data_IF_136557503350
#
_entry.id   IF_136557503350
#
_cell.length_a   1.000
_cell.length_b   1.000
_cell.length_c   1.000
_cell.angle_alpha   90.00
_cell.angle_beta   90.00
_cell.angle_gamma   90.00
#
_symmetry.space_group_name_H-M   'P 1'
#
loop_
_entity.id
_entity.type
_entity.pdbx_description
1 polymer ?
#
# COMPACT_ATOMS: atom_id res chain seq x y z
N UNK A 1 -66.09 29.45 15.58
CA UNK A 1 -64.82 29.89 16.27
C UNK A 1 -64.52 31.03 16.93
N UNK A 2 -63.87 30.75 17.31
CA UNK A 2 -63.06 32.19 18.49
C UNK A 2 -62.35 32.79 17.62
N UNK A 3 -62.74 34.06 16.42
CA UNK A 3 -61.80 34.54 16.00
C UNK A 3 -60.21 35.14 17.00
N UNK A 4 -59.24 35.22 15.83
CA UNK A 4 -57.55 34.99 16.64
C UNK A 4 -57.69 36.24 17.71
N UNK A 5 -57.19 35.65 18.43
CA UNK A 5 -56.40 36.81 20.14
C UNK A 5 -55.16 37.43 19.71
N UNK A 6 -54.52 39.07 19.33
CA UNK A 6 -53.58 39.79 19.11
C UNK A 6 -52.61 39.47 20.02
N UNK A 7 -52.76 38.43 20.80
CA UNK A 7 -51.52 38.18 21.79
C UNK A 7 -50.48 36.76 21.52
N UNK A 8 -51.29 36.20 20.29
CA UNK A 8 -50.54 35.27 19.93
C UNK A 8 -49.16 35.94 19.09
N UNK A 9 -48.16 34.70 19.03
CA UNK A 9 -47.11 35.62 18.49
C UNK A 9 -47.17 34.97 17.22
N UNK A 10 -46.47 34.83 16.08
CA UNK A 10 -46.00 34.32 15.14
C UNK A 10 -44.51 33.79 15.40
N UNK A 11 -44.57 32.51 15.32
CA UNK A 11 -43.71 31.70 15.96
C UNK A 11 -43.40 30.41 14.26
N UNK A 12 -41.83 30.59 14.07
CA UNK A 12 -41.35 29.81 12.31
C UNK A 12 -40.22 28.55 13.52
N UNK A 13 -40.90 28.16 12.99
CA UNK A 13 -39.67 26.79 12.85
C UNK A 13 -39.90 26.20 14.30
N UNK A 14 -40.81 26.07 15.35
CA UNK A 14 -41.40 25.52 16.23
C UNK A 14 -43.30 26.12 16.68
N UNK A 15 -43.90 25.56 17.74
CA UNK A 15 -44.63 25.77 18.25
C UNK A 15 -44.28 26.34 19.55
N UNK A 16 -45.07 27.70 19.86
CA UNK A 16 -44.66 28.14 21.13
C UNK A 16 -44.31 27.81 22.31
N UNK A 17 -44.49 26.03 22.21
CA UNK A 17 -44.58 25.52 23.89
C UNK A 17 -42.90 25.03 23.49
N UNK A 18 -42.01 25.21 22.45
CA UNK A 18 -41.15 25.33 21.78
C UNK A 18 -40.72 23.07 21.51
N UNK A 19 -41.61 22.49 22.14
CA UNK A 19 -41.91 21.01 22.07
C UNK A 19 -41.45 20.73 20.77
N UNK A 20 -41.34 20.76 19.38
CA UNK A 20 -41.29 20.54 17.87
C UNK A 20 -40.58 21.17 17.16
N UNK A 21 -39.40 21.40 17.93
CA UNK A 21 -38.31 21.97 16.97
C UNK A 21 -37.80 21.78 15.80
N UNK A 22 -37.97 22.00 14.82
CA UNK A 22 -37.77 22.06 13.22
C UNK A 22 -36.76 22.11 13.35
N UNK A 23 -35.83 21.48 12.32
CA UNK A 23 -34.56 21.52 11.50
C UNK A 23 -34.67 21.89 10.28
N UNK A 24 -34.35 23.02 9.65
CA UNK A 24 -33.93 23.68 8.21
C UNK A 24 -34.02 25.30 8.15
N UNK A 25 -34.14 25.57 7.18
CA UNK A 25 -33.60 26.79 6.85
C UNK A 25 -34.57 27.51 5.88
N UNK A 26 -35.31 28.76 6.82
CA UNK A 26 -36.62 28.93 6.26
C UNK A 26 -36.11 30.06 5.06
N UNK A 27 -36.28 30.00 3.70
CA UNK A 27 -35.44 31.15 2.75
C UNK A 27 -36.24 32.25 2.40
N UNK A 28 -37.88 31.95 2.49
CA UNK A 28 -38.62 32.99 2.63
C UNK A 28 -40.37 32.56 3.39
N UNK A 29 -40.45 33.45 4.03
CA UNK A 29 -42.00 34.01 4.33
C UNK A 29 -42.99 35.28 3.69
N UNK A 30 -43.77 34.40 3.33
CA UNK A 30 -44.65 35.62 2.78
C UNK A 30 -46.13 35.83 3.48
N UNK A 31 -46.82 37.26 3.98
CA UNK A 31 -47.65 37.10 4.67
C UNK A 31 -48.57 37.99 3.79
N UNK A 32 -49.53 37.84 3.59
CA UNK A 32 -50.40 38.42 2.71
C UNK A 32 -51.66 39.14 2.92
N UNK A 33 -51.91 40.54 3.37
CA UNK A 33 -53.34 40.96 3.98
C UNK A 33 -54.66 40.47 2.64
N UNK A 34 -54.46 39.62 1.84
CA UNK A 34 -55.63 39.40 0.79
C UNK A 34 -55.74 37.95 0.94
N UNK A 35 -56.43 37.06 0.02
CA UNK A 35 -56.13 36.04 -0.67
C UNK A 35 -56.02 36.56 -1.81
N UNK A 36 -55.07 35.93 -2.25
CA UNK A 36 -54.51 35.18 -3.85
C UNK A 36 -54.99 34.53 -4.26
N UNK A 37 -55.39 34.89 -5.68
CA UNK A 37 -55.84 34.17 -6.50
C UNK A 37 -55.07 32.84 -7.23
N UNK A 38 -55.18 31.70 -7.64
CA UNK A 38 -55.26 30.63 -7.54
C UNK A 38 -53.86 30.56 -8.89
N UNK A 39 -54.13 31.86 -10.02
CA UNK A 39 -52.96 32.28 -11.02
C UNK A 39 -52.03 33.10 -10.25
N UNK A 40 -52.12 33.91 -9.15
CA UNK A 40 -50.85 34.72 -8.18
C UNK A 40 -50.19 33.83 -7.45
N UNK A 41 -50.84 32.37 -6.75
CA UNK A 41 -50.49 31.42 -6.30
C UNK A 41 -49.14 30.70 -6.96
N UNK A 42 -49.99 30.14 -8.44
CA UNK A 42 -48.85 29.81 -9.00
C UNK A 42 -47.28 30.19 -9.81
N UNK A 43 -47.83 31.78 -9.81
CA UNK A 43 -46.96 33.14 -10.25
C UNK A 43 -45.90 32.82 -9.15
N UNK A 44 -46.02 32.83 -7.98
CA UNK A 44 -45.07 33.46 -6.41
C UNK A 44 -44.64 32.45 -6.75
N UNK A 45 -45.24 31.25 -6.62
CA UNK A 45 -44.02 29.66 -6.32
C UNK A 45 -43.32 29.40 -7.56
N UNK A 46 -43.86 29.67 -8.60
CA UNK A 46 -42.87 29.80 -9.66
C UNK A 46 -41.44 30.61 -10.06
N UNK A 47 -42.23 31.66 -9.21
CA UNK A 47 -40.86 32.71 -8.72
C UNK A 47 -39.56 32.43 -7.90
N UNK A 48 -40.33 31.41 -7.15
CA UNK A 48 -39.06 30.49 -6.15
C UNK A 48 -38.67 31.77 -4.62
N UNK A 49 -38.15 31.05 -3.94
CA UNK A 49 -37.35 32.15 -3.66
C UNK A 49 -35.77 32.59 -3.47
N UNK A 50 -35.64 33.54 -2.61
CA UNK A 50 -34.07 34.73 -2.92
C UNK A 50 -33.70 35.37 -4.21
N UNK A 51 -33.13 36.62 -4.18
CA UNK A 51 -32.53 37.29 -4.91
C UNK A 51 -31.71 36.32 -6.85
N UNK A 52 -32.62 35.89 -7.53
CA UNK A 52 -32.00 35.20 -8.82
C UNK A 52 -31.74 36.80 -9.16
N UNK A 53 -30.80 36.75 -9.74
CA UNK A 53 -30.38 37.76 -10.71
C UNK A 53 -29.43 36.90 -12.40
N UNK A 54 -29.67 37.39 -13.22
CA UNK A 54 -29.24 36.81 -14.36
C UNK A 54 -27.96 37.80 -14.80
N UNK A 55 -27.05 37.28 -15.22
CA UNK A 55 -25.60 37.78 -15.40
C UNK A 55 -25.44 37.31 -16.97
N UNK A 56 -25.23 38.45 -17.58
CA UNK A 56 -24.97 38.67 -18.97
C UNK A 56 -23.25 39.26 -19.18
N UNK A 57 -22.75 38.01 -19.99
CA UNK A 57 -21.53 37.75 -19.96
C UNK A 57 -21.29 38.14 -21.71
N UNK A 58 -20.71 39.40 -21.97
CA UNK A 58 -21.01 39.57 -23.50
C UNK A 58 -19.60 38.59 -24.24
N UNK A 59 -20.23 38.50 -25.39
CA UNK A 59 -19.14 37.26 -26.14
C UNK A 59 -19.24 38.30 -27.94
N UNK A 60 -19.82 39.11 -27.57
CA UNK A 60 -20.31 39.74 -29.16
C UNK A 60 -19.35 40.13 -30.05
N UNK A 61 -17.98 40.57 -29.73
CA UNK A 61 -16.58 40.32 -30.41
C UNK A 61 -15.88 39.25 -30.54
N UNK A 62 -16.30 38.03 -29.77
CA UNK A 62 -15.57 36.85 -30.04
C UNK A 62 -15.87 35.93 -30.88
N UNK A 63 -17.56 36.05 -31.23
CA UNK A 63 -18.37 35.45 -31.90
C UNK A 63 -18.67 36.32 -33.69
N UNK A 64 -18.79 37.37 -33.46
CA UNK A 64 -18.84 38.62 -34.25
C UNK A 64 -19.90 38.62 -34.88
N UNK A 65 -21.08 38.25 -33.37
CA UNK A 65 -22.48 38.78 -33.32
C UNK A 65 -22.61 39.78 -32.70
N UNK A 66 -23.54 41.06 -33.16
CA UNK A 66 -23.73 41.88 -32.08
C UNK A 66 -25.22 41.72 -30.68
N UNK A 67 -24.64 42.48 -29.76
CA UNK A 67 -25.48 41.86 -29.06
C UNK A 67 -25.52 40.85 -27.84
N UNK A 68 -24.69 40.22 -28.29
CA UNK A 68 -24.51 38.31 -28.04
C UNK A 68 -23.50 38.14 -26.73
N UNK A 69 -24.57 37.31 -25.77
CA UNK A 69 -24.11 36.81 -24.40
C UNK A 69 -24.23 35.45 -24.19
N UNK A 70 -23.63 35.24 -23.12
CA UNK A 70 -23.72 33.89 -21.98
C UNK A 70 -24.29 34.35 -21.17
N UNK A 71 -25.70 34.07 -21.12
CA UNK A 71 -26.36 34.64 -19.67
C UNK A 71 -26.54 33.05 -18.27
N UNK A 72 -26.26 33.47 -17.47
CA UNK A 72 -26.49 32.95 -16.62
C UNK A 72 -27.82 32.74 -15.51
N UNK A 73 -28.52 32.36 -14.62
CA UNK A 73 -29.21 32.27 -14.12
C UNK A 73 -28.30 31.74 -12.25
N UNK A 74 -28.27 32.89 -11.76
CA UNK A 74 -27.59 33.08 -10.75
C UNK A 74 -27.89 33.20 -9.35
N UNK A 75 -27.77 32.52 -8.20
CA UNK A 75 -28.59 33.04 -7.16
C UNK A 75 -27.17 32.63 -5.62
N UNK A 76 -28.35 33.35 -4.70
CA UNK A 76 -26.99 32.81 -3.24
C UNK A 76 -27.43 31.59 -3.07
N UNK A 77 -26.44 30.67 -3.17
CA UNK A 77 -27.07 29.23 -2.49
C UNK A 77 -27.06 29.12 -0.85
N UNK A 78 -25.86 29.62 -0.39
CA UNK A 78 -26.26 29.64 0.95
C UNK A 78 -24.78 31.58 1.28
N UNK A 79 -24.52 31.36 2.36
CA UNK A 79 -23.86 32.70 2.67
C UNK A 79 -21.89 32.72 2.42
N UNK A 80 -21.57 32.01 1.42
CA UNK A 80 -20.69 31.78 1.13
C UNK A 80 -20.66 31.30 -0.21
N UNK A 81 -21.05 31.10 -1.27
CA UNK A 81 -21.31 30.92 -2.40
C UNK A 81 -22.57 30.52 -3.19
N UNK A 82 -22.20 31.03 -4.63
CA UNK A 82 -23.08 31.47 -5.62
C UNK A 82 -23.90 29.85 -6.96
N UNK A 83 -25.02 29.84 -6.97
CA UNK A 83 -25.16 28.92 -8.02
C UNK A 83 -25.27 29.60 -8.84
N UNK A 84 -24.76 29.11 -10.14
CA UNK A 84 -24.64 29.23 -11.08
C UNK A 84 -25.72 28.45 -12.40
N UNK A 85 -26.76 28.42 -13.03
CA UNK A 85 -27.90 27.76 -13.49
C UNK A 85 -27.81 27.64 -14.76
N UNK A 86 -28.11 27.04 -15.84
CA UNK A 86 -28.97 27.35 -17.10
C UNK A 86 -27.90 28.18 -17.99
N UNK A 87 -26.69 27.92 -17.96
CA UNK A 87 -25.90 28.76 -19.25
C UNK A 87 -26.53 28.63 -20.33
N UNK A 88 -27.00 29.78 -20.70
CA UNK A 88 -27.51 30.32 -22.39
C UNK A 88 -26.66 31.17 -23.11
N UNK A 89 -26.56 30.41 -24.45
CA UNK A 89 -26.41 31.83 -25.65
C UNK A 89 -27.59 32.67 -26.48
N UNK A 90 -27.48 33.92 -26.06
CA UNK A 90 -28.56 34.53 -26.25
C UNK A 90 -28.37 35.71 -26.80
N UNK A 91 -28.59 36.40 -27.83
CA UNK A 91 -28.64 37.83 -28.43
C UNK A 91 -29.58 38.65 -28.14
N UNK A 92 -29.57 39.92 -27.79
CA UNK A 92 -30.49 40.70 -27.52
C UNK A 92 -31.09 41.53 -28.50
N UNK A 93 -30.24 41.17 -29.90
CA UNK A 93 -31.10 41.38 -31.16
C UNK A 93 -31.77 40.54 -31.39
N UNK A 94 -32.76 40.27 -32.51
CA UNK A 94 -33.86 39.79 -32.65
C UNK A 94 -33.88 39.22 -33.97
N UNK A 95 -32.71 40.00 -34.86
CA UNK A 95 -32.36 39.31 -35.96
C UNK A 95 -31.02 38.60 -36.16
N UNK A 96 -30.60 38.43 -35.48
CA UNK A 96 -29.32 37.89 -34.66
C UNK A 96 -29.64 36.20 -35.25
N UNK A 97 -28.88 35.59 -35.92
CA UNK A 97 -29.03 34.02 -36.17
C UNK A 97 -27.73 33.46 -36.18
N UNK A 98 -27.42 32.82 -35.07
CA UNK A 98 -25.94 32.28 -35.07
C UNK A 98 -26.04 30.88 -35.90
N UNK A 99 -24.94 30.86 -36.48
CA UNK A 99 -24.64 29.68 -37.65
C UNK A 99 -23.49 29.05 -37.50
N UNK A 100 -23.60 27.91 -36.38
CA UNK A 100 -22.71 26.52 -36.30
C UNK A 100 -21.23 27.00 -35.49
N UNK A 101 -21.71 27.92 -34.69
CA UNK A 101 -20.46 28.68 -33.80
C UNK A 101 -19.90 27.50 -33.00
N UNK A 102 -18.49 27.06 -32.99
CA UNK A 102 -18.05 26.34 -31.87
C UNK A 102 -18.19 26.69 -30.59
N UNK A 103 -18.29 25.75 -29.48
CA UNK A 103 -18.39 26.15 -27.96
C UNK A 103 -17.35 25.44 -27.46
N UNK A 104 -16.38 25.58 -26.72
CA UNK A 104 -16.04 24.08 -25.56
C UNK A 104 -15.19 24.75 -24.59
N UNK A 105 -15.23 23.59 -23.50
CA UNK A 105 -14.10 23.80 -22.56
C UNK A 105 -14.59 25.37 -21.72
N UNK A 106 -15.37 25.56 -21.35
CA UNK A 106 -16.16 27.06 -20.48
C UNK A 106 -15.94 26.67 -18.89
N UNK A 107 -14.88 27.91 -18.36
CA UNK A 107 -14.93 28.16 -17.29
C UNK A 107 -15.55 29.44 -16.30
N UNK A 108 -15.78 29.40 -15.22
CA UNK A 108 -16.19 30.75 -14.56
C UNK A 108 -14.96 31.26 -13.56
N UNK A 109 -14.43 32.42 -14.01
CA UNK A 109 -13.76 32.87 -13.08
C UNK A 109 -14.34 33.85 -12.06
N UNK A 110 -13.53 34.08 -10.86
CA UNK A 110 -13.85 35.10 -10.29
C UNK A 110 -12.42 35.87 -9.53
N UNK A 111 -13.05 37.36 -9.41
CA UNK A 111 -11.92 37.79 -8.86
C UNK A 111 -10.03 38.22 -9.96
N UNK A 112 -10.16 38.04 -11.35
CA UNK A 112 -9.05 37.63 -12.17
C UNK A 112 -8.76 36.47 -11.78
N UNK A 113 -9.17 35.55 -11.89
CA UNK A 113 -8.65 33.93 -11.74
C UNK A 113 -9.51 32.97 -11.94
N UNK A 114 -9.35 31.93 -12.80
CA UNK A 114 -10.53 31.01 -12.82
C UNK A 114 -10.54 29.75 -11.43
N UNK A 115 -12.17 29.37 -10.87
CA UNK A 115 -12.62 29.19 -9.91
C UNK A 115 -11.73 27.61 -9.98
N UNK A 116 -11.36 27.53 -8.44
CA UNK A 116 -10.82 26.21 -8.77
C UNK A 116 -11.80 24.71 -8.37
N UNK A 117 -12.62 25.43 -8.43
CA UNK A 117 -14.14 24.25 -7.66
C UNK A 117 -15.17 24.12 -8.92
N UNK A 118 -16.02 24.07 -8.73
CA UNK A 118 -17.55 24.08 -9.82
C UNK A 118 -17.40 24.34 -11.10
N UNK A 119 -16.35 23.50 -11.87
CA UNK A 119 -15.87 23.75 -13.40
C UNK A 119 -16.67 23.08 -14.58
N UNK A 120 -18.02 22.83 -13.67
CA UNK A 120 -19.15 21.43 -14.94
C UNK A 120 -18.95 21.87 -15.87
N UNK A 121 -18.91 23.09 -16.59
CA UNK A 121 -19.10 23.67 -18.15
C UNK A 121 -17.84 23.53 -18.68
N UNK A 122 -16.80 22.68 -18.28
CA UNK A 122 -15.56 22.54 -18.68
C UNK A 122 -15.86 21.55 -19.99
N UNK A 123 -16.85 21.01 -19.44
CA UNK A 123 -17.24 19.79 -20.34
C UNK A 123 -17.62 20.00 -21.44
N UNK A 124 -18.05 21.66 -21.81
CA UNK A 124 -18.57 21.58 -22.91
C UNK A 124 -18.42 21.72 -24.17
N UNK A 125 -18.96 20.55 -25.22
CA UNK A 125 -18.64 20.46 -26.77
C UNK A 125 -19.51 20.41 -27.87
N UNK A 126 -19.81 21.81 -28.10
CA UNK A 126 -21.47 22.16 -28.50
C UNK A 126 -20.96 22.84 -29.58
N UNK A 127 -21.95 23.03 -30.60
CA UNK A 127 -22.06 24.38 -31.98
C UNK A 127 -23.42 25.37 -31.17
N UNK A 128 -22.94 26.40 -31.77
CA UNK A 128 -24.24 27.52 -31.19
C UNK A 128 -24.89 27.53 -32.22
N UNK A 129 -26.11 27.88 -32.57
CA UNK A 129 -26.93 28.26 -33.89
C UNK A 129 -28.10 26.83 -33.99
N UNK A 130 -28.36 26.83 -35.27
CA UNK A 130 -29.33 26.26 -35.91
C UNK A 130 -30.86 25.98 -35.43
N UNK A 131 -31.06 24.45 -35.28
CA UNK A 131 -32.47 24.46 -34.32
C UNK A 131 -32.50 24.32 -33.14
N UNK A 132 -31.50 24.84 -32.31
CA UNK A 132 -31.18 25.08 -30.58
C UNK A 132 -31.56 26.03 -30.16
N UNK A 133 -31.39 27.07 -30.99
CA UNK A 133 -31.53 28.33 -30.61
C UNK A 133 -33.01 28.97 -31.64
N UNK A 134 -33.51 29.76 -30.29
CA UNK A 134 -34.74 30.96 -30.43
C UNK A 134 -34.14 32.47 -30.05
N UNK A 135 -34.63 33.02 -30.85
CA UNK A 135 -34.75 34.71 -30.31
C UNK A 135 -35.16 34.64 -29.26
N UNK A 136 -36.42 34.05 -29.13
CA UNK A 136 -36.70 34.16 -27.43
C UNK A 136 -36.09 33.80 -26.11
N UNK A 137 -35.90 32.48 -26.58
CA UNK A 137 -35.35 31.47 -25.29
C UNK A 137 -33.49 31.88 -25.47
N UNK A 138 -33.18 31.88 -26.53
CA UNK A 138 -31.87 31.46 -26.80
C UNK A 138 -31.52 30.40 -26.44
N UNK A 139 -30.41 29.94 -26.71
CA UNK A 139 -29.63 28.27 -26.96
C UNK A 139 -29.60 28.00 -25.15
N UNK A 140 -29.45 26.44 -25.01
CA UNK A 140 -29.28 26.46 -23.78
C UNK A 140 -27.89 25.73 -23.96
N UNK A 141 -27.16 25.84 -23.18
CA UNK A 141 -25.71 25.24 -23.32
C UNK A 141 -25.83 24.07 -22.44
N UNK A 142 -25.97 24.14 -21.27
CA UNK A 142 -26.30 22.89 -20.50
C UNK A 142 -27.24 22.88 -19.39
N UNK A 143 -28.13 21.70 -19.11
CA UNK A 143 -29.28 21.54 -18.04
C UNK A 143 -28.33 21.73 -16.18
N UNK A 144 -27.02 21.63 -16.50
CA UNK A 144 -26.38 21.67 -15.59
C UNK A 144 -26.46 22.99 -14.28
N UNK A 145 -25.97 22.92 -13.14
CA UNK A 145 -26.00 23.86 -12.43
C UNK A 145 -24.82 23.50 -11.69
N UNK A 146 -23.79 24.39 -11.15
CA UNK A 146 -22.67 24.96 -10.47
C UNK A 146 -22.63 25.67 -9.47
N UNK A 147 -21.58 25.61 -8.08
CA UNK A 147 -21.47 26.14 -7.38
C UNK A 147 -20.28 26.77 -7.00
N UNK A 148 -19.88 28.32 -7.29
CA UNK A 148 -19.01 28.98 -7.19
C UNK A 148 -19.00 29.75 -5.52
N UNK A 149 -17.44 29.32 -4.84
CA UNK A 149 -17.64 30.28 -3.83
C UNK A 149 -17.12 31.48 -3.75
N UNK A 150 -18.08 32.23 -3.08
CA UNK A 150 -17.71 33.86 -2.46
C UNK A 150 -16.62 33.89 -1.89
N UNK A 151 -15.81 35.03 -2.80
CA UNK A 151 -14.73 35.61 -2.03
C UNK A 151 -14.92 36.78 -1.06
N UNK A 152 -15.51 37.81 -1.66
CA UNK A 152 -15.88 39.30 -1.59
C UNK A 152 -17.26 39.62 -1.65
N UNK A 153 -18.06 38.75 -1.55
CA UNK A 153 -19.45 38.87 -1.55
C UNK A 153 -20.19 39.96 -2.42
N UNK A 154 -21.47 39.54 -2.48
CA UNK A 154 -22.28 39.85 -3.80
C UNK A 154 -21.96 41.20 -4.19
N UNK A 155 -21.60 42.29 -3.36
CA UNK A 155 -21.40 43.58 -3.95
C UNK A 155 -19.62 43.79 -4.27
N UNK A 156 -18.83 42.71 -4.48
CA UNK A 156 -17.79 42.78 -4.87
C UNK A 156 -17.06 41.96 -5.25
N UNK A 157 -17.78 40.84 -5.66
CA UNK A 157 -17.33 39.42 -6.38
C UNK A 157 -17.66 39.79 -8.02
N UNK A 158 -16.58 39.70 -8.73
CA UNK A 158 -16.57 40.01 -10.22
C UNK A 158 -15.87 38.66 -11.00
N UNK A 159 -16.98 38.57 -12.35
CA UNK A 159 -17.01 37.06 -12.73
C UNK A 159 -16.42 37.41 -13.79
N UNK A 160 -15.97 36.14 -14.79
CA UNK A 160 -15.76 36.49 -15.76
C UNK A 160 -15.74 35.20 -16.41
N UNK A 161 -15.52 34.53 -17.87
CA UNK A 161 -15.79 33.47 -18.28
C UNK A 161 -14.25 33.17 -19.14
N UNK A 162 -14.07 32.19 -19.63
CA UNK A 162 -13.15 31.56 -20.03
C UNK A 162 -13.30 30.27 -20.96
N UNK A 163 -12.87 30.61 -22.62
CA UNK A 163 -13.19 28.81 -22.86
C UNK A 163 -11.76 28.67 -23.72
N UNK A 164 -12.12 27.26 -23.88
CA UNK A 164 -11.23 26.76 -24.55
C UNK A 164 -10.90 26.63 -25.95
N UNK A 165 -12.57 26.83 -26.79
CA UNK A 165 -12.94 27.07 -27.72
C UNK A 165 -13.86 28.05 -27.97
N UNK A 166 -13.86 28.96 -28.70
CA UNK A 166 -15.05 29.72 -29.05
C UNK A 166 -14.95 30.42 -29.91
N UNK A 167 -16.40 30.12 -31.47
CA UNK A 167 -16.06 30.55 -32.63
C UNK A 167 -14.20 29.70 -32.90
N UNK A 168 -13.39 30.97 -33.56
CA UNK A 168 -11.98 31.11 -34.36
C UNK A 168 -11.17 30.91 -33.05
N UNK A 169 -11.76 31.65 -32.20
CA UNK A 169 -10.80 32.22 -31.21
C UNK A 169 -10.63 30.25 -29.84
N UNK A 170 -9.28 30.10 -29.88
CA UNK A 170 -8.84 28.81 -29.10
C UNK A 170 -7.88 29.15 -27.58
N UNK A 171 -7.96 28.99 -26.71
CA UNK A 171 -6.77 28.83 -25.17
C UNK A 171 -7.13 27.12 -25.10
N UNK A 172 -5.10 27.39 -24.84
CA UNK A 172 -4.88 26.05 -24.62
C UNK A 172 -4.93 25.80 -23.37
N UNK A 173 -5.90 25.19 -22.64
CA UNK A 173 -5.88 24.67 -20.67
C UNK A 173 -5.11 23.22 -20.78
N UNK A 174 -4.32 23.32 -19.84
CA UNK A 174 -3.17 22.43 -19.14
C UNK A 174 -3.95 22.00 -17.74
N UNK A 175 -4.68 20.72 -17.95
CA UNK A 175 -4.69 20.17 -16.38
C UNK A 175 -3.74 20.29 -15.40
N UNK A 176 -3.50 20.38 -14.37
CA UNK A 176 -1.82 20.11 -13.05
C UNK A 176 -2.57 18.32 -13.69
N UNK A 177 -1.01 17.81 -13.58
CA UNK A 177 -0.83 16.38 -13.26
C UNK A 177 -0.74 16.54 -12.19
N UNK A 178 -1.46 15.15 -11.44
CA UNK A 178 -1.30 14.87 -10.47
C UNK A 178 0.52 14.48 -9.99
N UNK A 179 1.00 14.99 -9.32
CA UNK A 179 2.12 14.50 -8.88
C UNK A 179 2.25 12.72 -8.40
N UNK A 180 2.89 12.43 -8.82
CA UNK A 180 3.11 10.85 -8.81
C UNK A 180 3.57 10.65 -7.56
N UNK A 181 2.76 9.38 -6.48
CA UNK A 181 3.29 9.33 -5.22
C UNK A 181 4.38 8.92 -5.32
N UNK A 182 5.54 9.19 -4.20
CA UNK A 182 6.67 9.06 -3.70
C UNK A 182 6.85 7.24 -3.90
N UNK A 183 8.06 6.66 -4.20
CA UNK A 183 8.38 5.41 -4.16
C UNK A 183 8.01 4.67 -2.68
N UNK A 184 7.63 3.77 -2.44
CA UNK A 184 7.76 3.48 -1.05
C UNK A 184 9.21 3.15 -0.77
N UNK A 185 9.64 3.29 1.32
CA UNK A 185 10.39 3.68 1.95
C UNK A 185 10.67 2.60 1.71
N UNK A 186 12.36 2.50 1.28
CA UNK A 186 13.29 0.81 1.73
C UNK A 186 13.00 0.91 3.54
N UNK A 187 12.84 -0.48 3.62
CA UNK A 187 12.62 -1.29 4.81
C UNK A 187 13.74 -1.22 5.54
N UNK A 188 14.03 -1.58 6.73
CA UNK A 188 14.98 -1.92 7.94
C UNK A 188 16.04 -3.01 6.73
N UNK A 189 17.27 -2.63 7.12
CA UNK A 189 18.20 -3.59 6.60
C UNK A 189 18.16 -4.68 6.95
N UNK A 190 17.76 -6.24 6.52
CA UNK A 190 18.05 -7.40 6.90
C UNK A 190 19.26 -8.14 7.07
N UNK A 191 19.99 -9.01 7.77
CA UNK A 191 20.62 -9.90 7.46
C UNK A 191 21.20 -10.79 6.17
N UNK A 192 21.85 -10.64 5.84
CA UNK A 192 21.94 -11.62 4.34
C UNK A 192 22.38 -13.10 5.20
N UNK A 193 23.02 -13.35 6.17
CA UNK A 193 23.31 -14.24 6.91
C UNK A 193 21.94 -14.95 8.04
N UNK A 194 21.05 -15.98 7.67
CA UNK A 194 20.54 -16.30 8.71
C UNK A 194 21.04 -17.83 9.65
N UNK A 195 19.89 -18.37 10.40
CA UNK A 195 20.18 -19.69 10.81
C UNK A 195 19.45 -20.71 10.22
N UNK A 196 19.62 -21.72 10.39
CA UNK A 196 18.77 -22.98 10.18
C UNK A 196 18.48 -22.83 11.67
N UNK A 197 16.81 -23.43 11.29
CA UNK A 197 15.72 -23.59 12.58
C UNK A 197 16.21 -25.03 12.69
N UNK A 198 15.63 -25.47 14.00
CA UNK A 198 15.29 -26.24 14.64
C UNK A 198 15.20 -27.91 13.71
N UNK A 199 13.79 -27.41 12.92
CA UNK A 199 13.44 -28.70 11.90
C UNK A 199 14.71 -28.88 10.65
N UNK A 200 15.16 -27.48 10.01
CA UNK A 200 16.17 -27.62 9.46
C UNK A 200 17.67 -28.22 9.79
N UNK A 201 17.97 -27.95 10.64
CA UNK A 201 19.12 -28.57 11.77
C UNK A 201 18.80 -30.24 12.07
N UNK A 202 17.74 -30.79 12.17
CA UNK A 202 17.62 -32.21 12.34
C UNK A 202 17.37 -33.00 10.78
N UNK A 203 17.00 -31.88 10.18
CA UNK A 203 16.79 -32.83 8.47
C UNK A 203 18.24 -32.92 7.84
N UNK A 204 19.07 -31.77 8.29
CA UNK A 204 20.28 -31.54 7.18
C UNK A 204 21.08 -32.12 8.40
N UNK A 205 21.24 -32.89 9.49
CA UNK A 205 22.00 -33.47 10.52
C UNK A 205 21.68 -35.03 10.17
N UNK A 206 20.47 -35.18 9.72
CA UNK A 206 19.99 -37.01 9.48
C UNK A 206 20.46 -36.93 7.74
N UNK A 207 20.44 -35.88 6.94
CA UNK A 207 21.21 -36.30 5.44
C UNK A 207 22.73 -36.19 5.57
N UNK A 208 23.57 -35.48 6.19
CA UNK A 208 24.80 -35.38 6.00
C UNK A 208 25.32 -36.63 6.87
N UNK A 209 24.67 -37.28 7.47
CA UNK A 209 25.09 -38.56 8.70
C UNK A 209 24.56 -39.83 7.78
N UNK A 210 23.35 -39.55 7.20
CA UNK A 210 22.64 -40.83 6.73
C UNK A 210 21.94 -41.45 7.84
N UNK A 211 21.75 -41.04 9.17
CA UNK A 211 20.74 -41.67 10.40
C UNK A 211 19.94 -41.19 10.40
N UNK A 212 18.75 -42.15 10.17
CA UNK A 212 17.36 -41.59 10.54
C UNK A 212 16.85 -40.47 11.54
N UNK A 213 16.10 -39.58 11.40
CA UNK A 213 15.77 -38.52 12.37
C UNK A 213 14.90 -39.50 13.31
N UNK A 214 14.04 -40.77 12.97
CA UNK A 214 13.50 -41.39 14.01
C UNK A 214 14.11 -42.38 14.59
N UNK A 215 15.44 -42.37 14.53
CA UNK A 215 16.30 -42.97 15.59
C UNK A 215 16.18 -42.89 17.25
N UNK A 216 15.98 -43.52 17.57
CA UNK A 216 15.46 -43.64 19.37
C UNK A 216 16.20 -42.53 19.97
N UNK A 217 17.55 -42.66 19.67
CA UNK A 217 18.20 -41.35 20.65
C UNK A 217 18.46 -40.20 20.30
N UNK A 218 18.18 -40.37 18.69
CA UNK A 218 18.56 -39.27 17.86
C UNK A 218 17.29 -38.65 18.32
N UNK A 219 16.07 -38.92 18.05
CA UNK A 219 14.79 -38.52 18.46
C UNK A 219 14.75 -37.86 20.07
N UNK A 220 15.11 -38.74 20.52
CA UNK A 220 15.11 -38.36 22.44
C UNK A 220 16.14 -37.38 22.86
N UNK A 221 17.07 -36.89 22.26
CA UNK A 221 17.91 -35.58 22.08
C UNK A 221 17.20 -34.45 22.03
N UNK A 222 16.75 -34.97 20.35
CA UNK A 222 16.18 -33.77 19.41
C UNK A 222 14.83 -33.34 20.38
N UNK A 223 14.37 -34.00 20.57
CA UNK A 223 13.04 -33.55 21.74
C UNK A 223 13.42 -32.73 22.99
N UNK A 224 14.80 -33.38 24.02
CA UNK A 224 14.82 -32.54 25.22
C UNK A 224 15.60 -31.42 24.84
N UNK A 225 16.42 -30.78 23.59
CA UNK A 225 17.02 -29.73 22.69
C UNK A 225 16.36 -28.91 22.07
N UNK A 226 15.45 -29.03 22.05
CA UNK A 226 14.62 -28.67 20.37
C UNK A 226 14.55 -27.23 20.87
N UNK A 227 14.07 -27.03 22.63
CA UNK A 227 13.48 -25.54 22.94
C UNK A 227 14.83 -24.70 22.77
N UNK A 228 15.91 -25.48 23.00
CA UNK A 228 17.00 -24.66 22.54
C UNK A 228 17.87 -24.81 21.73
N UNK A 229 16.68 -24.86 20.41
CA UNK A 229 17.60 -24.72 18.59
C UNK A 229 17.03 -23.18 18.72
N UNK A 230 17.43 -22.78 17.27
CA UNK A 230 16.64 -21.80 16.80
C UNK A 230 15.20 -21.83 15.94
N UNK A 231 14.12 -20.73 16.15
CA UNK A 231 13.23 -21.32 15.62
C UNK A 231 12.70 -20.13 14.55
N UNK A 232 13.41 -19.00 14.38
CA UNK A 232 13.66 -18.40 13.06
C UNK A 232 15.13 -18.36 12.86
N UNK A 233 14.40 -17.28 11.58
CA UNK A 233 16.41 -17.81 10.57
C UNK A 233 16.89 -16.43 10.72
N UNK A 234 17.15 -15.52 11.77
CA UNK A 234 17.75 -14.29 11.79
C UNK A 234 18.93 -14.14 12.77
N UNK A 235 19.61 -14.27 12.55
CA UNK A 235 21.23 -14.18 12.96
C UNK A 235 21.00 -13.23 14.27
N UNK A 236 20.69 -12.17 14.10
CA UNK A 236 20.22 -11.20 15.60
C UNK A 236 19.54 -12.28 16.81
N UNK A 237 18.97 -13.34 16.61
CA UNK A 237 18.68 -14.44 17.45
C UNK A 237 19.30 -15.50 18.32
N UNK A 238 20.67 -15.46 17.58
CA UNK A 238 21.49 -16.47 18.03
C UNK A 238 21.69 -16.38 19.63
N UNK A 239 21.66 -17.20 20.04
CA UNK A 239 22.02 -17.12 21.71
C UNK A 239 23.15 -18.78 21.87
N UNK A 240 23.92 -18.50 23.17
CA UNK A 240 24.56 -19.93 23.46
C UNK A 240 23.77 -21.14 23.89
N UNK A 241 22.45 -21.01 24.24
CA UNK A 241 22.24 -22.16 24.29
C UNK A 241 21.75 -23.16 22.75
N UNK A 242 22.00 -22.50 22.07
CA UNK A 242 22.19 -23.04 20.31
C UNK A 242 23.47 -24.04 20.07
N UNK A 243 24.32 -23.19 20.53
CA UNK A 243 25.97 -23.86 20.49
C UNK A 243 25.41 -25.44 21.08
N UNK A 244 25.06 -25.34 22.39
CA UNK A 244 25.20 -26.42 23.31
C UNK A 244 24.44 -27.56 22.39
N UNK A 245 23.06 -27.06 22.08
CA UNK A 245 21.85 -27.81 21.71
C UNK A 245 22.23 -28.40 20.57
N UNK A 246 23.07 -27.69 19.85
CA UNK A 246 23.42 -28.28 18.20
C UNK A 246 24.55 -28.90 18.34
N UNK A 247 25.90 -28.88 19.03
CA UNK A 247 26.77 -29.70 19.72
C UNK A 247 26.23 -31.16 20.08
N UNK A 248 25.00 -30.79 21.37
CA UNK A 248 24.33 -32.67 21.81
C UNK A 248 24.07 -33.48 20.86
N UNK A 249 23.37 -32.73 19.60
CA UNK A 249 22.25 -33.34 18.33
C UNK A 249 23.59 -34.18 18.01
N UNK A 250 24.54 -32.96 17.32
CA UNK A 250 25.40 -33.98 16.51
C UNK A 250 26.23 -34.62 17.01
N UNK A 251 26.43 -34.39 18.32
CA UNK A 251 26.95 -35.60 18.76
C UNK A 251 25.96 -37.03 18.85
N UNK A 252 25.08 -36.97 19.01
CA UNK A 252 23.60 -38.26 19.07
C UNK A 252 23.53 -38.79 17.83
N UNK A 253 23.78 -37.71 16.60
CA UNK A 253 23.81 -38.29 15.41
C UNK A 253 25.25 -39.05 15.17
N UNK A 254 26.26 -38.19 14.83
CA UNK A 254 27.50 -38.97 15.02
C UNK A 254 27.77 -40.23 16.02
N UNK A 255 27.16 -40.79 16.97
CA UNK A 255 26.85 -41.71 18.01
C UNK A 255 26.40 -42.42 16.95
N UNK A 256 25.07 -42.35 16.85
CA UNK A 256 24.41 -43.45 15.68
C UNK A 256 25.11 -44.25 14.34
N UNK A 257 25.43 -42.77 13.69
CA UNK A 257 26.63 -43.36 12.88
C UNK A 257 27.53 -44.59 13.04
N UNK A 258 28.22 -43.97 13.93
CA UNK A 258 29.70 -44.77 14.11
C UNK A 258 29.11 -46.18 15.09
N UNK A 259 27.74 -46.12 15.44
CA UNK A 259 27.42 -47.03 16.48
C UNK A 259 26.62 -48.32 15.43
N UNK A 260 26.10 -47.88 14.49
CA UNK A 260 25.31 -48.77 13.78
C UNK A 260 26.88 -49.55 12.45
N UNK A 261 26.89 -51.05 12.43
CA UNK A 261 27.86 -51.54 11.45
C UNK A 261 27.77 -51.05 9.97
N UNK A 262 26.91 -51.33 9.89
CA UNK A 262 26.27 -50.79 8.49
C UNK A 262 26.31 -49.34 7.92
N UNK A 263 25.76 -48.77 8.35
CA UNK A 263 26.14 -46.96 8.29
C UNK A 263 27.81 -46.79 8.10
N UNK A 264 28.26 -47.46 9.69
CA UNK A 264 29.40 -46.98 9.70
C UNK A 264 30.55 -47.26 8.33
N UNK A 265 30.53 -48.95 8.15
CA UNK A 265 31.11 -49.11 6.84
C UNK A 265 31.08 -48.14 5.53
N UNK A 266 29.65 -47.99 5.64
CA UNK A 266 29.41 -47.18 4.43
C UNK A 266 29.90 -46.05 4.43
N UNK A 267 29.93 -45.10 5.72
CA UNK A 267 30.74 -44.01 5.71
C UNK A 267 31.45 -43.72 5.79
N UNK A 268 32.59 -44.47 6.36
CA UNK A 268 33.69 -45.01 6.19
C UNK A 268 34.67 -46.08 6.03
N UNK A 269 34.88 -45.98 4.50
CA UNK A 269 35.16 -47.54 3.66
C UNK A 269 36.49 -47.47 3.94
N UNK A 270 36.65 -49.13 4.81
CA UNK A 270 37.96 -49.54 4.66
C UNK A 270 38.74 -49.21 6.12
N UNK A 271 38.00 -48.11 7.02
CA UNK A 271 38.89 -47.66 8.01
C UNK A 271 38.80 -48.46 9.34
N UNK A 272 39.77 -48.95 9.89
CA UNK A 272 40.08 -49.77 10.73
C UNK A 272 39.58 -49.63 11.88
N UNK A 273 38.23 -49.85 12.66
CA UNK A 273 37.60 -49.39 14.00
C UNK A 273 37.82 -49.93 15.12
N UNK A 274 38.43 -51.59 14.48
CA UNK A 274 38.92 -52.34 15.60
C UNK A 274 40.23 -52.54 16.07
N UNK A 275 41.35 -51.80 15.27
CA UNK A 275 42.86 -51.18 15.52
C UNK A 275 42.84 -50.38 16.70
N UNK A 276 43.96 -50.42 17.63
CA UNK A 276 44.50 -49.37 18.34
C UNK A 276 44.38 -48.28 17.64
N UNK A 277 43.77 -47.48 18.16
CA UNK A 277 44.28 -45.52 17.95
C UNK A 277 45.23 -45.21 17.04
N UNK A 278 46.47 -45.92 17.84
CA UNK A 278 47.71 -45.31 17.20
C UNK A 278 47.77 -45.83 15.51
N UNK A 279 47.82 -47.05 15.81
CA UNK A 279 47.51 -48.31 14.58
C UNK A 279 46.88 -47.36 13.19
N UNK A 280 45.53 -47.27 14.02
CA UNK A 280 44.39 -46.97 13.12
C UNK A 280 44.20 -45.51 12.48
N UNK A 281 45.20 -44.35 13.34
CA UNK A 281 45.40 -43.23 12.32
C UNK A 281 46.93 -42.93 11.78
N UNK A 282 47.68 -43.88 11.77
CA UNK A 282 48.76 -43.85 11.47
C UNK A 282 48.75 -43.26 9.97
N UNK A 283 47.84 -44.25 9.33
CA UNK A 283 47.26 -44.37 7.59
C UNK A 283 46.23 -44.44 7.31
N UNK A 284 44.86 -44.24 8.37
CA UNK A 284 43.53 -43.94 7.90
C UNK A 284 42.92 -42.87 8.56
N UNK A 285 44.00 -41.31 8.31
CA UNK A 285 42.92 -40.42 8.93
C UNK A 285 42.09 -40.08 7.51
N UNK A 286 43.02 -40.00 6.45
CA UNK A 286 42.25 -39.56 4.91
C UNK A 286 40.75 -40.46 4.87
N UNK A 287 40.80 -41.66 5.19
CA UNK A 287 39.45 -42.96 5.46
C UNK A 287 38.35 -42.20 6.31
N UNK A 288 38.56 -41.63 7.04
CA UNK A 288 37.83 -41.22 8.48
C UNK A 288 38.19 -39.31 8.06
N UNK A 289 38.99 -38.51 7.62
CA UNK A 289 38.41 -36.89 7.30
C UNK A 289 37.47 -36.54 5.61
N UNK A 290 38.33 -37.80 4.64
CA UNK A 290 37.54 -37.51 3.22
C UNK A 290 36.30 -37.65 3.23
N UNK A 291 35.53 -38.99 3.47
CA UNK A 291 34.34 -38.67 3.85
C UNK A 291 33.18 -37.65 4.69
N UNK A 292 33.90 -37.47 5.55
CA UNK A 292 33.38 -36.24 6.72
C UNK A 292 33.04 -34.65 5.84
N UNK A 293 34.63 -34.28 5.16
CA UNK A 293 34.70 -33.00 4.62
C UNK A 293 34.03 -33.03 3.59
N UNK A 294 34.16 -33.86 3.02
CA UNK A 294 33.39 -33.78 1.33
C UNK A 294 31.98 -34.32 1.58
N UNK A 295 31.17 -34.81 2.79
CA UNK A 295 29.78 -34.39 3.10
C UNK A 295 29.13 -33.41 3.83
N UNK A 296 29.86 -32.76 4.53
CA UNK A 296 29.91 -31.80 5.90
C UNK A 296 30.26 -30.18 5.14
N UNK A 297 31.56 -30.66 4.09
CA UNK A 297 31.49 -29.25 3.68
C UNK A 297 30.85 -28.72 2.53
N UNK A 298 30.36 -27.52 1.99
CA UNK A 298 29.75 -27.14 0.89
C UNK A 298 30.75 -27.21 0.00
N UNK A 299 31.00 -27.95 -1.32
CA UNK A 299 32.13 -27.13 -2.37
C UNK A 299 31.34 -25.62 -3.02
N UNK A 300 33.04 -25.28 -3.19
CA UNK A 300 32.89 -23.70 -3.82
C UNK A 300 31.80 -22.73 -3.13
N UNK A 301 31.68 -22.60 -1.68
CA UNK A 301 30.55 -21.17 -1.11
C UNK A 301 32.36 -20.18 -0.77
N UNK A 302 31.23 -19.52 -1.09
CA UNK A 302 32.51 -18.06 -0.70
C UNK A 302 32.74 -17.54 0.58
N UNK A 303 31.53 -18.26 1.53
CA UNK A 303 31.25 -17.97 2.83
C UNK A 303 31.82 -19.49 3.79
N UNK A 304 32.71 -19.80 3.80
CA UNK A 304 33.10 -20.91 4.29
C UNK A 304 34.12 -21.63 4.62
N UNK A 305 34.86 -22.63 5.64
CA UNK A 305 36.29 -22.59 5.75
C UNK A 305 36.64 -23.36 4.28
N UNK A 306 38.14 -22.96 4.55
CA UNK A 306 39.17 -23.86 3.59
C UNK A 306 39.15 -25.51 3.73
N UNK A 307 38.53 -26.10 3.13
CA UNK A 307 39.30 -27.76 3.40
C UNK A 307 40.10 -27.64 4.16
N UNK A 308 40.98 -27.37 3.55
CA UNK A 308 42.37 -27.49 4.25
C UNK A 308 42.53 -27.19 5.82
N UNK A 309 42.01 -25.81 5.93
CA UNK A 309 42.14 -25.53 7.31
C UNK A 309 40.77 -26.38 8.69
N UNK A 310 39.93 -26.99 7.75
CA UNK A 310 38.53 -27.67 8.54
C UNK A 310 39.67 -28.76 8.74
N UNK A 311 40.60 -29.42 7.80
CA UNK A 311 41.47 -30.56 7.52
C UNK A 311 42.05 -30.51 8.68
N UNK A 312 42.83 -29.51 8.91
CA UNK A 312 44.24 -29.20 9.74
C UNK A 312 43.51 -29.34 11.31
N UNK A 313 42.17 -28.67 11.83
CA UNK A 313 41.76 -28.46 12.95
C UNK A 313 41.41 -30.06 13.35
N UNK A 314 40.72 -30.87 12.49
CA UNK A 314 40.61 -32.13 12.51
C UNK A 314 41.22 -32.84 13.26
N UNK A 315 42.61 -32.62 12.27
CA UNK A 315 43.67 -33.75 12.20
C UNK A 315 44.63 -33.44 14.07
N UNK A 316 43.93 -32.00 14.05
CA UNK A 316 44.64 -32.00 15.68
C UNK A 316 43.99 -32.03 16.73
N UNK A 317 42.67 -32.35 16.26
CA UNK A 317 41.76 -33.04 17.50
C UNK A 317 41.97 -34.61 17.50
N UNK A 318 42.49 -35.42 16.36
CA UNK A 318 42.46 -36.62 16.49
C UNK A 318 43.68 -36.91 17.06
N UNK A 319 45.20 -35.85 16.80
CA UNK A 319 46.34 -36.07 17.87
C UNK A 319 45.85 -35.76 18.72
N UNK A 320 45.40 -34.97 19.47
CA UNK A 320 45.06 -34.68 20.98
C UNK A 320 44.10 -35.94 21.53
N UNK A 321 42.66 -36.35 20.96
CA UNK A 321 42.25 -37.85 21.63
C UNK A 321 42.98 -38.80 21.41
N UNK A 322 44.16 -38.87 20.70
CA UNK A 322 45.28 -40.29 21.02
C UNK A 322 46.25 -40.13 21.53
N UNK A 323 46.67 -38.95 22.08
CA UNK A 323 47.71 -38.25 22.95
C UNK A 323 47.24 -40.12 24.54
N UNK A 324 47.17 -41.13 24.14
CA UNK A 324 46.94 -41.61 25.41
C UNK A 324 47.99 -42.57 26.45
N UNK A 325 48.91 -41.75 26.38
CA UNK A 325 50.57 -42.31 26.81
C UNK A 325 50.67 -43.73 26.37
N UNK A 326 50.89 -44.86 27.30
CA UNK A 326 51.12 -46.22 27.01
C UNK A 326 50.12 -46.72 26.49
N UNK A 327 49.02 -46.72 26.78
CA UNK A 327 48.03 -47.40 25.47
C UNK A 327 46.75 -46.94 26.18
N UNK A 328 45.33 -46.54 24.81
CA UNK A 328 44.37 -46.13 24.90
C UNK A 328 43.36 -46.99 25.64
N UNK A 329 42.14 -46.72 25.96
CA UNK A 329 41.37 -47.38 26.28
C UNK A 329 40.38 -48.31 25.07
N UNK A 330 39.96 -49.42 25.61
CA UNK A 330 39.15 -50.03 24.27
C UNK A 330 37.76 -49.08 24.06
N UNK A 331 37.80 -49.14 22.55
CA UNK A 331 36.87 -48.23 21.82
C UNK A 331 37.25 -46.78 21.58
N UNK A 332 38.42 -46.46 21.93
CA UNK A 332 38.82 -45.04 21.69
C UNK A 332 38.76 -44.83 20.29
N UNK A 333 39.01 -45.91 19.34
CA UNK A 333 39.03 -45.67 18.16
C UNK A 333 37.84 -45.10 17.59
N UNK A 334 36.75 -45.59 18.15
CA UNK A 334 35.09 -44.84 17.55
C UNK A 334 35.09 -43.84 18.08
N UNK A 335 35.42 -43.19 19.40
CA UNK A 335 35.13 -42.54 19.90
C UNK A 335 36.09 -41.25 19.64
N UNK A 336 37.21 -41.47 18.83
CA UNK A 336 38.17 -40.32 18.33
C UNK A 336 37.15 -39.99 16.45
N UNK A 337 36.50 -40.56 16.15
CA UNK A 337 35.85 -41.00 14.82
C UNK A 337 34.78 -39.85 15.11
N UNK A 338 33.61 -40.32 16.10
CA UNK A 338 32.54 -39.45 16.53
C UNK A 338 32.79 -38.58 17.09
N UNK A 339 34.04 -37.93 17.75
CA UNK A 339 34.36 -36.57 17.66
C UNK A 339 34.79 -35.98 16.79
N UNK A 340 35.45 -36.14 15.61
CA UNK A 340 35.79 -35.47 14.23
C UNK A 340 34.44 -35.25 13.76
N UNK A 341 33.51 -36.72 13.50
CA UNK A 341 32.10 -36.11 13.18
C UNK A 341 31.22 -35.23 13.81
N UNK A 342 31.24 -35.56 15.30
CA UNK A 342 30.52 -34.30 16.11
C UNK A 342 30.81 -32.46 15.79
N UNK A 343 32.33 -32.50 15.76
CA UNK A 343 33.22 -31.34 15.38
C UNK A 343 33.01 -30.57 14.28
N UNK A 344 32.61 -30.94 13.32
CA UNK A 344 32.62 -30.89 11.92
C UNK A 344 30.70 -30.08 11.65
N UNK A 345 29.75 -31.27 12.22
CA UNK A 345 28.43 -31.43 12.09
C UNK A 345 27.59 -30.02 12.56
N UNK A 346 28.59 -30.32 14.37
CA UNK A 346 28.01 -28.92 15.17
C UNK A 346 29.03 -27.64 14.22
N UNK A 347 29.55 -27.74 13.61
CA UNK A 347 29.90 -26.09 13.56
C UNK A 347 29.10 -25.25 12.48
N UNK A 348 29.54 -23.97 12.52
CA UNK A 348 29.06 -22.60 11.82
C UNK A 348 28.31 -23.80 10.43
N UNK A 349 29.33 -24.28 9.33
CA UNK A 349 29.21 -24.67 8.12
C UNK A 349 27.65 -25.38 8.12
N UNK A 350 27.27 -25.96 8.90
CA UNK A 350 25.93 -26.48 9.33
C UNK A 350 24.81 -25.74 9.85
N UNK A 351 25.41 -24.88 10.44
CA UNK A 351 24.39 -24.11 11.82
C UNK A 351 23.99 -22.69 10.49
N UNK A 352 24.85 -22.26 10.02
CA UNK A 352 24.30 -20.93 9.06
C UNK A 352 24.16 -20.88 7.89
N UNK A 353 22.84 -20.68 6.95
CA UNK A 353 23.00 -20.22 5.58
C UNK A 353 22.75 -19.08 4.97
#
# INVERSE_FOLDING_TARGET
LIDWDDSFALVLGNEVSGDRPWLGKLRLLAIHNRALTPEQIARNQAAGVGEKFFLLFSVSELVGLAQSYILFEVSQFDSYSYLFNQPRFISLDATVQPSNTPLAGMRIGINGHEAVVGQVYSNLDLRLGGFAYSPEQGQLLSPLGTIIASERGVAGDEFFLSFERLGSHSHVFTEPMPLAPPPPADGEPQPVIGLRTFDEINASMAELTGVSPSQSEVRATFDSVKQQLPAVEKIGGFLSAHQVAVSQLAIEYCNALVEDQALRSSYFPGFPFDSEPRSAFAGGRALMLDPLLSRMLGGDLADQPAEAEARAELNQLTDRLTACGASCEAGRTATVVKANCAALLGSAVMLLQ
#
